data_IF_168834102688
#
_entry.id   IF_168834102688
#
_cell.length_a   1.000
_cell.length_b   1.000
_cell.length_c   1.000
_cell.angle_alpha   90.00
_cell.angle_beta   90.00
_cell.angle_gamma   90.00
#
_symmetry.space_group_name_H-M   'P 1'
#
loop_
_entity.id
_entity.type
_entity.pdbx_description
1 polymer ?
#
# COMPACT_ATOMS: atom_id res chain seq x y z
N UNK A 1 -15.36 -6.29 3.25
CA UNK A 1 -14.24 -5.02 3.47
C UNK A 1 -14.48 -4.42 4.82
N UNK A 2 -13.31 -3.90 5.47
CA UNK A 2 -12.55 -3.54 6.60
C UNK A 2 -12.11 -2.40 6.19
N UNK A 3 -12.50 -0.84 7.02
CA UNK A 3 -11.36 0.18 7.38
C UNK A 3 -10.09 -0.18 7.66
N UNK A 4 -9.05 0.12 6.82
CA UNK A 4 -8.03 -0.18 6.89
C UNK A 4 -7.02 1.16 6.95
N UNK A 5 -5.82 1.61 7.64
CA UNK A 5 -5.01 2.66 7.13
C UNK A 5 -3.63 2.12 7.14
N UNK A 6 -2.93 2.59 6.76
CA UNK A 6 -1.05 2.45 7.16
C UNK A 6 -1.00 3.48 8.54
N UNK A 7 0.18 2.79 8.65
CA UNK A 7 0.51 3.18 10.85
C UNK A 7 1.03 4.24 10.12
N UNK A 8 1.70 4.71 8.84
CA UNK A 8 2.31 6.09 8.86
C UNK A 8 1.53 6.98 8.66
N UNK A 9 -0.23 7.09 8.59
CA UNK A 9 -0.77 7.65 9.12
C UNK A 9 -0.91 9.11 10.43
N UNK A 10 -0.16 8.00 11.09
CA UNK A 10 0.02 8.60 12.63
C UNK A 10 1.69 8.70 12.57
N UNK A 11 2.25 7.82 12.35
CA UNK A 11 4.06 7.37 12.52
C UNK A 11 4.71 8.52 11.39
N UNK A 12 4.61 8.88 10.51
CA UNK A 12 5.38 9.51 9.69
C UNK A 12 5.71 10.91 9.77
N UNK A 13 6.73 11.45 9.77
CA UNK A 13 7.12 12.53 9.83
C UNK A 13 8.03 12.75 8.31
N UNK A 14 8.04 14.18 7.93
CA UNK A 14 8.65 14.48 6.45
C UNK A 14 10.58 15.10 7.04
N UNK A 15 10.66 15.40 8.52
CA UNK A 15 11.88 15.91 8.84
C UNK A 15 12.68 14.92 9.49
N UNK A 16 12.40 13.43 9.17
CA UNK A 16 13.11 12.35 9.64
C UNK A 16 13.56 12.50 10.85
N UNK A 17 13.18 13.29 11.64
CA UNK A 17 13.78 13.50 13.19
C UNK A 17 12.49 12.99 14.03
N UNK A 18 11.60 13.80 14.38
CA UNK A 18 9.84 13.52 14.82
C UNK A 18 9.15 12.25 14.48
N UNK A 19 8.91 11.60 15.36
CA UNK A 19 8.13 10.27 14.60
C UNK A 19 7.06 10.12 16.07
N UNK A 20 6.14 9.55 15.64
CA UNK A 20 5.32 8.45 16.80
C UNK A 20 6.17 7.26 17.08
N UNK A 21 5.84 6.64 17.64
CA UNK A 21 6.12 5.24 17.82
C UNK A 21 4.99 4.54 17.25
N UNK A 22 5.35 3.26 16.13
CA UNK A 22 4.33 2.30 15.56
C UNK A 22 3.41 1.73 16.86
N UNK A 23 3.63 1.33 17.84
CA UNK A 23 2.80 1.09 18.68
C UNK A 23 2.00 2.01 19.30
N UNK A 24 2.43 3.23 19.74
CA UNK A 24 1.62 4.58 19.62
C UNK A 24 0.51 4.75 18.66
N UNK A 25 0.83 4.50 17.15
CA UNK A 25 -0.07 4.64 16.45
C UNK A 25 -0.80 4.07 16.23
N UNK A 26 -0.40 2.82 16.46
CA UNK A 26 -2.11 1.76 16.33
C UNK A 26 -2.79 1.81 17.57
N UNK A 27 -2.40 2.48 19.18
CA UNK A 27 -3.50 2.90 19.77
C UNK A 27 -4.20 4.28 19.60
N UNK A 28 -3.73 5.06 18.96
CA UNK A 28 -4.01 6.12 18.21
C UNK A 28 -5.38 5.81 17.44
N UNK A 29 -5.00 5.20 16.29
CA UNK A 29 -6.15 4.50 15.43
C UNK A 29 -6.90 3.81 15.55
N UNK A 30 -6.57 2.67 16.53
CA UNK A 30 -7.92 2.50 17.23
C UNK A 30 -9.06 3.13 17.71
N UNK A 31 -7.91 4.26 18.55
CA UNK A 31 -9.51 5.39 19.38
C UNK A 31 -9.69 6.07 18.17
N UNK A 32 -9.57 6.26 17.29
CA UNK A 32 -10.26 7.13 16.40
C UNK A 32 -11.23 6.29 15.20
N UNK A 33 -11.31 4.65 15.36
CA UNK A 33 -12.15 4.16 14.89
C UNK A 33 -11.89 3.10 14.00
N UNK A 34 -10.31 2.74 13.58
CA UNK A 34 -10.05 2.07 12.23
C UNK A 34 -10.46 0.97 12.68
N UNK A 35 -10.73 -0.53 11.83
CA UNK A 35 -10.89 -1.87 12.16
C UNK A 35 -9.72 -2.47 11.56
N UNK A 36 -8.89 -2.21 11.33
CA UNK A 36 -7.85 -2.80 11.16
C UNK A 36 -6.59 -2.08 10.84
N UNK A 37 -4.96 -2.33 10.24
CA UNK A 37 -3.90 -1.15 10.12
C UNK A 37 -3.20 -2.04 9.09
N UNK A 38 -2.90 -1.24 7.94
CA UNK A 38 -1.52 -1.96 7.31
C UNK A 38 -0.24 -1.54 8.27
N UNK A 39 0.87 -2.39 8.81
CA UNK A 39 1.65 -2.64 9.24
C UNK A 39 2.69 -1.36 8.06
N UNK A 40 3.10 -0.39 8.27
CA UNK A 40 4.17 0.41 7.37
C UNK A 40 5.88 -0.03 7.84
N UNK A 41 6.56 -1.10 7.37
CA UNK A 41 7.91 -1.04 7.47
C UNK A 41 9.11 -0.68 6.41
N UNK A 42 8.37 -0.28 5.36
CA UNK A 42 8.99 0.52 3.85
C UNK A 42 9.77 1.08 4.21
N UNK A 43 10.02 2.57 5.01
CA UNK A 43 10.58 3.30 4.90
C UNK A 43 11.75 3.06 5.74
N UNK A 44 12.71 2.77 5.85
CA UNK A 44 14.39 2.41 6.81
C UNK A 44 15.18 3.69 7.03
N UNK A 45 14.89 4.73 6.38
CA UNK A 45 15.10 6.01 6.95
C UNK A 45 14.40 6.34 7.90
N UNK A 46 13.05 6.40 8.29
CA UNK A 46 12.30 6.92 9.49
C UNK A 46 12.60 6.35 11.28
N UNK A 47 12.93 7.16 12.31
CA UNK A 47 13.11 6.53 13.07
C UNK A 47 11.94 5.59 13.94
N UNK A 48 11.17 5.05 13.47
CA UNK A 48 10.64 4.35 13.90
C UNK A 48 10.44 2.74 12.87
N UNK A 49 11.38 2.59 12.30
CA UNK A 49 12.06 1.50 11.18
C UNK A 49 12.72 0.88 12.30
N UNK A 50 12.37 -0.71 12.74
CA UNK A 50 12.75 -1.09 13.74
C UNK A 50 13.00 -2.62 13.10
N UNK A 51 12.91 -2.89 11.73
CA UNK A 51 13.70 -4.16 11.42
C UNK A 51 15.10 -4.22 11.02
N UNK A 52 15.87 -3.46 11.28
CA UNK A 52 17.00 -3.73 11.21
C UNK A 52 18.09 -3.54 12.97
N UNK A 53 16.89 -3.12 13.95
CA UNK A 53 17.71 -3.78 15.21
C UNK A 53 17.97 -5.18 15.20
N UNK A 54 18.73 -5.58 16.63
CA UNK A 54 19.32 -6.55 16.84
C UNK A 54 18.07 -7.12 17.39
N UNK A 55 17.26 -6.48 18.19
CA UNK A 55 15.70 -6.78 18.72
C UNK A 55 14.30 -6.67 18.05
N UNK A 56 14.79 -6.85 16.93
CA UNK A 56 13.35 -6.65 15.78
C UNK A 56 12.61 -7.35 16.18
N UNK A 57 12.69 -8.92 16.30
CA UNK A 57 12.17 -9.93 16.45
C UNK A 57 11.24 -9.67 18.08
N UNK A 58 11.61 -9.24 18.97
CA UNK A 58 10.89 -8.76 20.11
C UNK A 58 9.84 -7.62 20.25
N UNK A 59 10.73 -6.06 19.50
CA UNK A 59 9.50 -5.62 19.15
C UNK A 59 8.54 -5.95 18.53
N UNK A 60 8.40 -7.10 17.31
CA UNK A 60 7.61 -7.47 16.79
C UNK A 60 6.56 -8.25 17.14
N UNK A 61 6.79 -9.12 18.19
CA UNK A 61 6.14 -9.34 19.23
C UNK A 61 5.43 -8.84 20.08
N UNK A 62 6.03 -7.70 20.46
CA UNK A 62 4.94 -6.50 21.28
C UNK A 62 3.73 -6.25 19.99
N UNK A 63 4.14 -5.78 19.02
CA UNK A 63 3.54 -5.44 18.16
C UNK A 63 2.50 -6.28 17.87
N UNK A 64 2.58 -7.47 17.57
CA UNK A 64 1.46 -8.71 17.16
C UNK A 64 0.86 -8.89 18.36
N UNK A 65 0.75 -8.98 20.29
CA UNK A 65 0.55 -8.91 21.54
C UNK A 65 -0.19 -7.58 21.30
N UNK A 66 -0.23 -6.15 20.86
CA UNK A 66 -0.57 -5.07 20.92
C UNK A 66 -1.77 -5.01 20.02
N UNK A 67 -1.49 -5.55 19.12
CA UNK A 67 -2.79 -5.60 17.64
C UNK A 67 -3.86 -6.47 18.13
N UNK A 68 -3.62 -8.08 18.98
CA UNK A 68 -4.56 -8.77 19.58
C UNK A 68 -5.25 -7.68 20.85
N UNK A 69 -4.32 -7.29 21.57
CA UNK A 69 -4.72 -6.82 22.93
C UNK A 69 -6.01 -5.18 22.14
N UNK A 70 -5.92 -4.83 21.36
CA UNK A 70 -7.00 -3.82 20.52
C UNK A 70 -7.54 -3.81 19.98
N UNK A 71 -7.86 -5.46 19.81
CA UNK A 71 -8.36 -6.22 18.90
C UNK A 71 -8.40 -5.10 16.96
N UNK A 72 -7.31 -5.09 16.88
CA UNK A 72 -6.96 -4.35 15.73
C UNK A 72 -6.25 -5.13 14.71
N UNK A 73 -6.64 -5.89 13.58
CA UNK A 73 -5.49 -6.68 13.20
C UNK A 73 -4.65 -5.92 12.25
N UNK A 74 -3.59 -6.57 12.01
CA UNK A 74 -2.68 -6.33 10.98
C UNK A 74 -3.18 -6.98 9.82
N UNK A 75 -3.99 -6.59 8.90
CA UNK A 75 -4.05 -7.07 7.44
C UNK A 75 -3.53 -6.85 6.51
N UNK A 76 -2.91 -6.34 6.39
CA UNK A 76 -1.78 -5.67 5.49
C UNK A 76 -0.17 -5.24 5.91
N UNK A 77 0.96 -5.66 5.69
CA UNK A 77 1.82 -4.90 5.64
C UNK A 77 2.52 -4.22 4.38
N UNK A 78 3.61 -3.70 4.50
CA UNK A 78 4.33 -2.53 3.30
C UNK A 78 5.77 -3.41 3.94
N UNK A 79 6.52 -3.76 2.71
CA UNK A 79 8.04 -3.79 2.64
C UNK A 79 8.41 -3.06 2.49
N UNK A 80 9.67 -2.62 2.87
CA UNK A 80 11.03 -1.56 2.29
C UNK A 80 10.85 -1.91 0.65
N UNK A 81 10.71 -0.26 -0.06
CA UNK A 81 11.01 -0.21 -1.26
C UNK A 81 11.93 0.29 -2.12
N UNK A 82 12.35 -0.29 -3.13
CA UNK A 82 13.18 0.16 -3.80
C UNK A 82 13.50 -0.51 -5.37
N UNK A 83 14.11 0.45 -6.11
CA UNK A 83 14.28 -0.34 -7.35
C UNK A 83 14.92 -2.22 -7.01
N UNK A 84 14.65 -2.84 -6.82
CA UNK A 84 15.15 -3.97 -7.01
C UNK A 84 16.31 -4.75 -7.68
N UNK A 85 16.00 -4.28 -9.07
CA UNK A 85 17.18 -4.49 -10.50
C UNK A 85 17.58 -3.16 -10.99
N UNK A 86 17.73 -1.79 -10.01
CA UNK A 86 19.33 -1.00 -10.29
C UNK A 86 20.07 -1.47 -9.61
N UNK A 87 20.97 -2.19 -10.32
CA UNK A 87 22.64 -2.81 -10.13
C UNK A 87 23.32 -1.96 -8.89
N UNK A 88 23.22 -0.69 -8.92
CA UNK A 88 24.40 0.40 -8.22
C UNK A 88 23.97 0.85 -6.92
N UNK A 89 22.21 0.89 -6.61
CA UNK A 89 21.86 1.48 -5.35
C UNK A 89 22.43 0.69 -4.44
N UNK A 90 23.72 1.52 -3.70
CA UNK A 90 24.08 1.19 -2.04
C UNK A 90 22.89 1.31 -0.82
N UNK A 91 21.84 1.87 -1.16
CA UNK A 91 20.49 1.64 -0.64
C UNK A 91 20.13 0.01 -0.74
N UNK A 92 20.03 -0.15 -2.26
CA UNK A 92 19.12 -1.35 -2.28
C UNK A 92 20.06 -2.73 -1.41
N UNK A 93 21.05 -3.02 -1.65
CA UNK A 93 21.79 -3.57 -0.50
C UNK A 93 21.20 -4.05 0.94
N UNK A 94 21.07 -2.51 1.49
CA UNK A 94 21.03 -2.51 2.86
C UNK A 94 19.13 -3.07 3.14
N UNK A 95 18.75 -2.85 2.08
CA UNK A 95 16.61 -3.27 1.96
C UNK A 95 17.14 -4.34 1.71
N UNK A 96 17.36 -5.26 0.38
CA UNK A 96 17.45 -6.13 0.10
C UNK A 96 17.42 -7.33 1.68
N UNK A 97 18.27 -6.83 2.11
CA UNK A 97 18.27 -7.48 3.81
C UNK A 97 17.34 -7.42 4.70
N UNK A 98 16.78 -6.49 4.39
CA UNK A 98 14.94 -5.92 5.02
C UNK A 98 13.93 -6.70 4.67
N UNK A 99 14.21 -7.06 3.40
CA UNK A 99 12.74 -7.73 2.77
C UNK A 99 12.53 -9.17 3.42
N UNK A 100 13.51 -9.98 3.83
CA UNK A 100 13.50 -11.29 4.69
C UNK A 100 13.01 -11.19 6.05
N UNK A 101 13.10 -9.92 6.60
CA UNK A 101 12.55 -9.86 7.77
C UNK A 101 11.24 -9.27 7.85
N UNK A 102 10.75 -8.66 7.06
CA UNK A 102 9.52 -7.65 6.99
C UNK A 102 8.65 -9.01 6.91
N UNK A 103 9.12 -10.23 5.59
CA UNK A 103 8.34 -11.36 5.29
C UNK A 103 8.03 -12.01 6.41
N UNK A 104 8.95 -12.16 7.27
CA UNK A 104 8.85 -13.22 8.43
C UNK A 104 8.35 -12.28 9.36
N UNK A 105 9.00 -11.06 9.96
CA UNK A 105 7.93 -9.62 10.88
C UNK A 105 6.11 -10.14 10.54
N UNK A 106 5.98 -9.84 9.02
CA UNK A 106 4.70 -10.27 8.12
C UNK A 106 3.92 -11.89 8.98
N UNK A 107 4.99 -12.86 8.69
CA UNK A 107 4.22 -14.08 9.36
C UNK A 107 4.01 -14.43 10.58
N UNK A 108 4.91 -13.39 11.56
CA UNK A 108 4.94 -13.87 13.44
C UNK A 108 3.76 -12.94 13.69
N UNK A 109 3.20 -11.71 13.01
CA UNK A 109 1.82 -10.67 12.75
C UNK A 109 0.47 -11.23 12.51
N UNK A 110 1.00 -12.55 11.59
CA UNK A 110 -0.29 -13.09 10.81
C UNK A 110 -0.97 -12.54 9.84
N UNK A 111 -0.04 -11.75 9.53
CA UNK A 111 -0.30 -10.83 8.44
C UNK A 111 -0.86 -11.50 6.96
N UNK A 112 -1.80 -11.31 6.11
CA UNK A 112 -2.09 -12.36 4.89
C UNK A 112 -1.62 -11.68 3.67
N UNK A 113 -1.41 -10.18 3.64
CA UNK A 113 -0.64 -10.04 2.53
C UNK A 113 0.59 -9.05 3.20
N UNK A 114 1.71 -9.17 2.60
CA UNK A 114 2.75 -8.00 2.47
C UNK A 114 2.58 -7.09 1.16
N UNK A 115 2.74 -5.97 1.09
CA UNK A 115 2.98 -5.40 -0.12
C UNK A 115 4.24 -4.81 -0.62
N UNK A 116 4.69 -4.98 -2.24
CA UNK A 116 6.01 -5.05 -2.20
C UNK A 116 5.89 -4.50 -3.96
N UNK A 117 6.98 -3.59 -4.09
CA UNK A 117 7.13 -3.09 -5.12
C UNK A 117 8.00 -3.76 -6.57
N UNK A 118 7.42 -3.99 -7.88
CA UNK A 118 7.83 -4.31 -9.14
C UNK A 118 9.36 -3.16 -9.44
N UNK A 119 10.15 -3.58 -9.85
CA UNK A 119 11.81 -3.14 -9.97
C UNK A 119 11.40 -2.93 -11.71
N UNK A 120 11.99 -1.56 -11.97
CA UNK A 120 12.11 -1.25 -14.03
C UNK A 120 13.78 -1.57 -13.43
N UNK A 121 13.86 -2.38 -14.67
CA UNK A 121 15.57 -2.68 -15.31
C UNK A 121 15.48 -1.04 -16.02
N UNK A 122 17.06 -0.56 -16.08
CA UNK A 122 17.27 0.60 -16.09
C UNK A 122 17.40 0.71 -18.00
N UNK A 123 17.38 -0.39 -18.58
CA UNK A 123 17.68 -0.20 -20.07
C UNK A 123 17.12 -0.89 -20.77
N UNK A 124 15.67 -1.26 -20.43
CA UNK A 124 14.76 -2.00 -21.11
C UNK A 124 14.14 -1.08 -21.84
N UNK A 125 13.76 -1.88 -22.98
CA UNK A 125 12.76 -1.34 -23.82
C UNK A 125 11.25 -1.12 -23.57
N UNK A 126 10.92 -0.08 -24.08
CA UNK A 126 9.00 0.20 -23.56
C UNK A 126 8.21 -1.42 -23.51
N UNK A 127 8.62 -2.51 -24.10
CA UNK A 127 8.05 -3.43 -24.05
C UNK A 127 8.32 -4.71 -22.72
N UNK A 128 9.19 -3.99 -21.52
CA UNK A 128 9.93 -4.55 -20.58
C UNK A 128 9.92 -6.11 -20.88
N UNK A 129 10.22 -6.43 -21.38
CA UNK A 129 10.46 -7.73 -21.28
C UNK A 129 11.80 -8.76 -20.20
N UNK A 130 12.46 -7.45 -20.25
CA UNK A 130 13.98 -7.74 -19.17
C UNK A 130 13.06 -7.31 -17.56
N UNK A 131 12.39 -6.30 -17.56
CA UNK A 131 11.96 -6.16 -16.14
C UNK A 131 11.15 -6.61 -15.80
N UNK A 132 10.11 -7.82 -16.59
CA UNK A 132 9.46 -8.91 -16.36
C UNK A 132 10.01 -9.92 -15.89
N UNK A 133 11.05 -10.52 -16.69
CA UNK A 133 11.92 -12.12 -16.59
C UNK A 133 12.90 -11.28 -15.15
N UNK A 134 13.12 -10.69 -15.11
CA UNK A 134 13.93 -10.09 -13.44
C UNK A 134 13.12 -10.07 -12.45
N UNK A 135 11.94 -9.57 -12.56
CA UNK A 135 10.61 -9.50 -11.37
C UNK A 135 10.46 -10.59 -10.82
N UNK A 136 9.97 -11.41 -11.85
CA UNK A 136 9.85 -13.11 -12.11
C UNK A 136 11.16 -13.55 -11.16
N UNK A 137 12.56 -13.55 -11.60
CA UNK A 137 13.75 -14.39 -10.74
C UNK A 137 13.61 -13.22 -9.10
N UNK A 138 13.60 -12.45 -9.09
CA UNK A 138 13.51 -11.49 -8.32
C UNK A 138 12.54 -12.33 -6.82
N UNK A 139 11.23 -12.03 -7.16
CA UNK A 139 10.15 -12.34 -6.45
C UNK A 139 9.99 -14.05 -5.68
N UNK A 140 10.73 -15.13 -6.57
CA UNK A 140 10.20 -16.76 -6.66
C UNK A 140 11.09 -16.82 -5.31
N UNK A 141 12.00 -16.07 -4.61
CA UNK A 141 12.71 -16.73 -3.55
C UNK A 141 12.01 -16.14 -2.44
N UNK A 142 10.78 -15.22 -2.56
CA UNK A 142 10.73 -14.39 -1.79
C UNK A 142 8.58 -15.20 -1.53
N UNK A 143 8.59 -15.69 -2.57
CA UNK A 143 7.05 -16.01 -2.80
C UNK A 143 7.30 -17.23 -1.84
N UNK A 144 8.21 -18.15 -2.03
CA UNK A 144 8.48 -19.44 -0.95
C UNK A 144 8.87 -19.07 0.53
N UNK A 145 9.63 -17.52 0.65
CA UNK A 145 9.62 -17.46 2.29
C UNK A 145 8.58 -17.36 2.65
N UNK A 146 7.69 -16.23 1.89
CA UNK A 146 6.47 -15.85 2.36
C UNK A 146 5.62 -16.98 2.72
N UNK A 147 5.15 -17.94 1.40
CA UNK A 147 4.63 -19.35 1.69
C UNK A 147 4.93 -20.11 3.45
N UNK A 148 5.97 -19.96 3.78
CA UNK A 148 6.89 -20.96 4.88
C UNK A 148 6.30 -20.06 6.10
N UNK A 149 5.97 -18.77 6.20
CA UNK A 149 5.45 -17.93 6.88
C UNK A 149 4.05 -17.30 6.93
N UNK A 150 3.12 -18.63 5.94
CA UNK A 150 2.36 -18.24 5.99
C UNK A 150 1.24 -16.94 5.46
N UNK A 151 2.12 -16.13 4.81
CA UNK A 151 1.42 -15.14 4.00
C UNK A 151 1.58 -15.19 2.55
N UNK A 152 1.28 -14.03 2.07
CA UNK A 152 1.78 -13.69 0.48
C UNK A 152 1.61 -12.58 0.22
N UNK A 153 2.35 -12.17 -1.24
CA UNK A 153 3.13 -11.19 -1.62
C UNK A 153 2.06 -10.40 -2.43
N UNK A 154 1.38 -9.21 -1.93
CA UNK A 154 0.45 -8.26 -3.35
C UNK A 154 1.85 -7.40 -4.00
N UNK A 155 1.72 -7.31 -5.34
CA UNK A 155 2.73 -6.70 -5.87
C UNK A 155 2.12 -5.51 -6.50
N UNK A 156 2.43 -4.30 -6.23
CA UNK A 156 1.81 -3.05 -6.31
C UNK A 156 2.05 -2.26 -7.64
N UNK A 157 0.82 -2.00 -8.26
CA UNK A 157 1.18 -0.96 -9.37
C UNK A 157 1.55 0.03 -9.46
N UNK A 158 2.69 0.73 -10.17
CA UNK A 158 3.73 2.07 -10.22
C UNK A 158 2.98 3.29 -10.83
N UNK A 159 3.79 4.09 -10.64
CA UNK A 159 3.77 5.30 -11.42
C UNK A 159 4.93 6.01 -11.87
N UNK A 160 4.40 6.92 -13.16
CA UNK A 160 6.02 7.28 -13.38
C UNK A 160 6.13 8.63 -12.56
N UNK A 161 5.66 8.84 -11.59
CA UNK A 161 5.63 10.32 -10.97
C UNK A 161 6.87 10.56 -9.88
N UNK A 162 7.38 9.25 -9.54
CA UNK A 162 8.41 9.31 -8.73
C UNK A 162 9.79 10.39 -8.75
N UNK A 163 9.80 10.02 -10.18
CA UNK A 163 11.16 10.61 -10.75
C UNK A 163 10.79 11.86 -11.54
N UNK A 164 12.15 13.08 -10.84
CA UNK A 164 12.21 14.23 -11.14
C UNK A 164 12.61 14.14 -13.39
N UNK A 165 13.10 13.04 -12.96
CA UNK A 165 13.25 12.42 -14.63
C UNK A 165 12.41 11.70 -15.23
N UNK A 166 11.02 11.81 -16.21
CA UNK A 166 10.82 10.47 -16.34
C UNK A 166 11.95 9.91 -17.38
N UNK A 167 11.13 8.73 -17.34
CA UNK A 167 12.75 7.90 -17.91
C UNK A 167 11.94 7.34 -19.38
N UNK A 168 12.94 7.72 -20.31
CA UNK A 168 12.34 7.38 -21.65
C UNK A 168 11.51 5.73 -21.67
N UNK A 169 10.90 5.54 -21.44
CA UNK A 169 10.12 4.30 -21.77
C UNK A 169 8.75 3.73 -20.53
N UNK A 170 9.02 4.84 -19.66
CA UNK A 170 8.08 4.52 -18.32
C UNK A 170 8.67 3.95 -17.33
N UNK A 171 7.67 3.25 -16.77
CA UNK A 171 7.57 2.56 -15.49
C UNK A 171 7.26 0.91 -15.20
N UNK A 172 7.88 -0.04 -14.96
CA UNK A 172 7.16 -1.08 -15.60
C UNK A 172 5.70 -1.85 -14.34
N UNK A 173 4.95 -2.37 -14.46
CA UNK A 173 4.01 -2.66 -13.73
C UNK A 173 3.06 -1.32 -13.37
N UNK A 174 3.48 -0.26 -14.38
CA UNK A 174 2.80 0.98 -14.33
C UNK A 174 1.05 0.77 -14.57
N UNK A 175 0.99 -0.52 -15.46
CA UNK A 175 -0.70 -0.49 -15.96
C UNK A 175 -1.01 -2.00 -15.24
N UNK A 176 -2.52 -2.11 -15.26
CA UNK A 176 -2.84 -3.55 -14.61
C UNK A 176 -2.96 -4.59 -15.58
N UNK A 177 -2.41 -4.20 -17.15
CA UNK A 177 -2.27 -5.34 -18.03
C UNK A 177 -0.73 -5.63 -17.67
N UNK A 178 0.34 -4.94 -17.53
CA UNK A 178 1.35 -5.76 -17.25
C UNK A 178 1.82 -6.46 -15.81
N UNK A 179 1.06 -5.43 -14.54
CA UNK A 179 0.43 -6.11 -13.34
C UNK A 179 0.28 -7.31 -13.63
N UNK A 180 -0.69 -7.53 -13.88
CA UNK A 180 -1.53 -8.99 -14.35
C UNK A 180 -0.68 -10.23 -15.11
N UNK A 181 -0.11 -9.90 -15.94
CA UNK A 181 1.35 -10.35 -16.41
C UNK A 181 1.99 -10.65 -15.86
N UNK A 182 2.36 -10.39 -14.86
CA UNK A 182 3.72 -10.97 -13.80
C UNK A 182 2.88 -11.68 -13.09
N UNK A 183 1.72 -11.20 -12.51
CA UNK A 183 1.45 -11.73 -11.26
C UNK A 183 0.75 -13.29 -11.86
N UNK A 184 0.58 -13.36 -13.02
CA UNK A 184 -0.17 -14.83 -14.00
C UNK A 184 1.27 -15.53 -14.10
N UNK A 185 2.25 -15.04 -14.10
CA UNK A 185 3.94 -15.76 -14.91
C UNK A 185 3.92 -16.74 -13.67
N UNK A 186 3.48 -16.31 -12.27
CA UNK A 186 4.00 -17.06 -11.06
C UNK A 186 3.77 -18.28 -10.83
N UNK A 187 2.39 -18.60 -11.38
CA UNK A 187 1.67 -19.63 -11.02
C UNK A 187 1.50 -20.57 -9.62
N UNK A 188 1.59 -19.56 -8.46
CA UNK A 188 1.58 -19.60 -6.83
C UNK A 188 0.17 -18.66 -6.50
N UNK A 189 -0.40 -19.72 -5.43
CA UNK A 189 -1.50 -19.35 -4.54
C UNK A 189 -1.16 -18.02 -3.67
N UNK A 190 -0.42 -17.44 -3.20
CA UNK A 190 0.30 -16.84 -2.61
C UNK A 190 1.19 -15.45 -3.41
N UNK A 191 1.02 -15.31 -4.69
CA UNK A 191 1.12 -13.78 -5.24
C UNK A 191 -0.22 -12.97 -5.45
N UNK A 192 -0.02 -11.73 -5.56
CA UNK A 192 -1.58 -11.06 -5.56
C UNK A 192 -1.18 -9.90 -6.31
N UNK A 193 -1.78 -9.13 -6.33
CA UNK A 193 -2.24 -7.65 -6.62
C UNK A 193 -2.34 -6.93 -5.11
N UNK A 194 -1.67 -5.53 -5.36
CA UNK A 194 -1.92 -4.34 -4.48
C UNK A 194 -2.79 -3.30 -5.37
N UNK A 195 -2.99 -2.73 -5.30
CA UNK A 195 -4.15 -1.78 -6.08
C UNK A 195 -3.71 -0.37 -5.62
N UNK A 196 -2.88 0.38 -5.77
CA UNK A 196 -2.60 1.94 -5.27
C UNK A 196 -3.61 2.92 -6.01
N UNK A 197 -4.60 3.23 -5.65
CA UNK A 197 -5.39 4.18 -6.97
C UNK A 197 -5.15 5.33 -7.06
N UNK A 198 -4.17 6.31 -6.42
CA UNK A 198 -3.25 7.29 -6.39
C UNK A 198 -2.45 7.06 -7.93
N UNK A 199 -1.58 6.14 -7.66
CA UNK A 199 -0.29 5.88 -8.90
C UNK A 199 -1.31 5.58 -10.35
N UNK A 200 -2.88 4.90 -10.21
CA UNK A 200 -3.36 4.68 -11.61
C UNK A 200 -3.67 6.07 -11.88
N UNK A 201 -4.14 6.88 -10.78
CA UNK A 201 -5.17 8.65 -11.34
C UNK A 201 -3.73 8.77 -11.79
N UNK A 202 -2.42 9.07 -11.36
CA UNK A 202 -1.12 9.38 -12.47
C UNK A 202 -0.78 8.97 -13.38
N UNK A 203 -1.37 7.78 -13.65
CA UNK A 203 -1.34 6.64 -15.05
C UNK A 203 -2.50 7.09 -15.62
N UNK A 204 -3.28 7.51 -15.26
CA UNK A 204 -4.74 8.17 -16.13
C UNK A 204 -5.41 6.68 -16.40
N UNK A 205 -5.37 5.94 -15.66
CA UNK A 205 -5.81 4.45 -16.00
C UNK A 205 -7.30 4.80 -16.10
N UNK A 206 -8.33 4.26 -16.64
CA UNK A 206 -9.61 3.86 -16.05
C UNK A 206 -9.41 2.73 -15.02
N UNK A 207 -9.90 3.46 -14.04
CA UNK A 207 -9.73 2.14 -12.86
C UNK A 207 -10.85 1.11 -13.07
N UNK A 208 -11.92 1.35 -13.40
CA UNK A 208 -13.29 0.53 -13.28
C UNK A 208 -12.32 -0.52 -13.82
N UNK A 209 -11.92 -0.05 -15.18
CA UNK A 209 -11.78 -1.29 -16.05
C UNK A 209 -10.59 -2.47 -15.90
N UNK A 210 -9.98 -1.58 -15.08
CA UNK A 210 -8.83 -2.04 -14.59
C UNK A 210 -9.02 -3.49 -13.21
N UNK A 211 -10.01 -2.90 -12.53
CA UNK A 211 -10.22 -3.18 -11.25
C UNK A 211 -11.18 -4.73 -11.95
N UNK A 212 -11.94 -4.84 -13.28
CA UNK A 212 -12.16 -5.50 -13.83
C UNK A 212 -11.54 -6.90 -14.03
N UNK A 213 -10.55 -6.65 -14.55
CA UNK A 213 -9.80 -7.63 -15.25
C UNK A 213 -8.83 -7.92 -14.21
N UNK A 214 -8.24 -7.22 -13.30
CA UNK A 214 -7.92 -7.97 -11.98
C UNK A 214 -8.73 -9.12 -11.33
N UNK A 215 -10.06 -8.72 -11.21
CA UNK A 215 -10.99 -9.26 -10.17
C UNK A 215 -9.77 -10.33 -9.47
N UNK A 216 -9.85 -11.56 -9.17
CA UNK A 216 -9.59 -12.10 -7.92
C UNK A 216 -8.13 -11.88 -7.92
N UNK A 217 -7.07 -11.40 -8.82
CA UNK A 217 -6.02 -11.01 -8.28
C UNK A 217 -5.99 -10.41 -7.37
N UNK A 218 -6.45 -9.56 -7.50
CA UNK A 218 -6.89 -8.06 -6.44
C UNK A 218 -6.78 -9.05 -4.93
N UNK A 219 -5.80 -8.31 -3.83
CA UNK A 219 -5.82 -9.18 -2.32
C UNK A 219 -5.44 -8.04 -1.53
N UNK A 220 -4.94 -6.78 -2.19
CA UNK A 220 -4.65 -5.61 -1.54
C UNK A 220 -5.15 -4.28 -2.01
N UNK A 221 -5.43 -3.21 -1.50
CA UNK A 221 -5.36 -1.93 -1.62
C UNK A 221 -4.59 -0.91 -1.09
N UNK A 222 -4.22 0.24 -1.63
CA UNK A 222 -3.40 1.75 -1.34
C UNK A 222 -4.40 2.29 -1.61
N UNK A 223 -5.40 3.05 -0.77
CA UNK A 223 -6.28 4.28 -1.35
C UNK A 223 -6.02 6.31 -0.92
N UNK A 224 -5.43 6.24 -1.78
CA UNK A 224 -4.76 7.99 -1.64
C UNK A 224 -5.39 8.46 -3.10
N UNK A 225 -5.49 9.85 -2.92
CA UNK A 225 -6.08 10.98 -3.65
C UNK A 225 -4.45 11.93 -4.47
N UNK A 226 -5.11 11.83 -5.10
CA UNK A 226 -4.24 13.35 -5.73
C UNK A 226 -4.54 13.94 -6.99
N UNK A 227 -4.01 14.86 -7.29
CA UNK A 227 -4.53 15.89 -8.61
C UNK A 227 -3.85 15.48 -10.06
N UNK A 228 -3.67 14.42 -10.16
CA UNK A 228 -2.78 13.69 -11.08
C UNK A 228 -1.60 13.96 -11.85
N UNK A 229 -0.97 14.70 -11.03
CA UNK A 229 0.37 15.29 -11.68
C UNK A 229 1.85 14.98 -10.24
N UNK A 230 1.00 14.90 -9.22
CA UNK A 230 1.89 14.39 -7.97
C UNK A 230 1.63 13.40 -7.41
N UNK A 231 2.32 12.26 -6.68
CA UNK A 231 1.62 11.56 -5.78
C UNK A 231 1.89 12.03 -4.26
N UNK A 232 0.49 12.43 -4.18
CA UNK A 232 0.25 13.30 -2.60
C UNK A 232 0.07 12.96 -1.54
N UNK A 233 -0.54 11.38 -1.85
CA UNK A 233 -0.85 10.55 -0.42
C UNK A 233 -2.06 11.45 0.29
N UNK A 234 -2.93 12.36 -0.31
CA UNK A 234 -4.08 13.24 0.20
C UNK A 234 -5.20 12.44 0.62
N UNK A 235 -5.93 12.68 1.51
CA UNK A 235 -7.83 12.08 2.13
C UNK A 235 -8.18 12.34 0.49
N UNK A 236 -9.23 11.14 0.53
CA UNK A 236 -10.12 11.25 -0.66
C UNK A 236 -10.61 12.27 -0.80
N UNK A 237 -11.76 12.37 -1.95
CA UNK A 237 -12.15 14.21 -2.67
C UNK A 237 -11.38 15.23 -2.12
N UNK A 238 -9.73 15.54 -1.85
CA UNK A 238 -8.77 16.52 -1.95
C UNK A 238 -8.11 16.72 -3.42
N UNK A 239 -7.93 15.44 -4.20
CA UNK A 239 -8.04 15.15 -5.54
C UNK A 239 -8.58 15.27 -6.53
N UNK A 240 -8.49 14.38 -7.51
CA UNK A 240 -9.91 14.17 -8.56
C UNK A 240 -9.68 12.84 -8.84
N UNK A 241 -9.35 11.99 -8.22
CA UNK A 241 -10.14 10.68 -8.23
C UNK A 241 -11.43 10.45 -8.03
N UNK A 242 -12.16 9.85 -9.24
CA UNK A 242 -13.56 9.38 -9.11
C UNK A 242 -14.12 8.61 -8.21
N UNK A 243 -13.65 8.44 -6.58
CA UNK A 243 -14.11 7.55 -5.74
C UNK A 243 -15.00 6.86 -6.26
N UNK A 244 -16.76 7.71 -6.40
CA UNK A 244 -18.23 7.17 -6.34
C UNK A 244 -18.01 6.41 -7.50
N UNK A 245 -17.25 6.84 -9.12
CA UNK A 245 -17.54 5.61 -10.18
C UNK A 245 -16.80 4.29 -9.89
N UNK A 246 -15.73 4.61 -9.53
CA UNK A 246 -14.43 3.60 -8.76
C UNK A 246 -14.98 2.14 -7.87
N UNK A 247 -15.55 2.55 -6.63
CA UNK A 247 -15.11 1.95 -5.42
C UNK A 247 -16.54 1.12 -5.72
N UNK A 248 -17.40 0.97 -6.79
CA UNK A 248 -18.57 0.30 -6.25
C UNK A 248 -18.61 -1.06 -7.37
N UNK A 249 -17.45 -0.69 -8.20
CA UNK A 249 -16.70 -2.02 -8.81
C UNK A 249 -15.83 -3.20 -7.64
N UNK A 250 -15.39 -2.81 -6.74
CA UNK A 250 -14.98 -3.46 -5.74
C UNK A 250 -15.84 -4.81 -5.14
N UNK A 251 -17.17 -4.05 -4.88
CA UNK A 251 -18.49 -5.14 -4.84
C UNK A 251 -18.41 -6.27 -6.03
N UNK A 252 -18.35 -5.78 -7.24
CA UNK A 252 -18.84 -6.11 -8.45
C UNK A 252 -18.04 -7.08 -8.56
N UNK A 253 -16.82 -7.07 -8.48
CA UNK A 253 -15.69 -8.12 -8.68
C UNK A 253 -15.48 -9.15 -7.30
N UNK A 254 -16.63 -9.11 -6.39
CA UNK A 254 -16.22 -9.93 -5.11
C UNK A 254 -15.12 -9.63 -4.29
N UNK A 255 -14.81 -8.30 -4.12
CA UNK A 255 -13.18 -7.98 -3.47
C UNK A 255 -13.38 -8.48 -1.76
N UNK A 256 -12.69 -8.97 -1.14
CA UNK A 256 -12.55 -9.69 -0.04
C UNK A 256 -11.61 -8.78 0.86
N UNK A 257 -10.90 -8.25 0.21
CA UNK A 257 -9.24 -7.52 1.19
C UNK A 257 -10.06 -5.78 1.69
N UNK A 258 -9.34 -5.49 2.54
CA UNK A 258 -9.53 -4.17 3.17
C UNK A 258 -9.80 -3.30 2.14
N UNK A 259 -9.74 -1.80 2.91
CA UNK A 259 -9.81 -0.67 1.92
C UNK A 259 -8.84 0.57 2.85
N UNK A 260 -7.46 0.04 2.55
CA UNK A 260 -6.68 0.66 3.79
C UNK A 260 -5.88 1.56 2.71
N UNK A 261 -6.19 2.81 3.74
CA UNK A 261 -5.97 4.17 3.67
C UNK A 261 -4.11 4.00 3.34
N UNK A 262 -3.68 4.97 2.18
CA UNK A 262 -2.13 5.35 2.44
C UNK A 262 -2.09 6.67 2.16
N UNK A 263 -2.28 6.95 3.02
CA UNK A 263 -2.72 9.07 2.83
C UNK A 263 -1.78 9.73 4.03
N UNK A 264 -0.58 8.87 4.66
CA UNK A 264 0.41 10.17 5.52
C UNK A 264 0.53 11.56 5.15
N UNK A 265 0.39 12.39 3.75
CA UNK A 265 0.45 13.33 4.05
C UNK A 265 -0.68 14.05 4.52
N UNK A 266 -1.79 13.52 4.68
CA UNK A 266 -2.86 14.04 5.56
C UNK A 266 -2.31 14.60 6.73
N UNK A 267 -1.97 13.97 7.60
CA UNK A 267 -1.30 14.36 9.14
C UNK A 267 0.00 14.83 9.23
N UNK A 268 0.71 14.27 8.24
CA UNK A 268 2.76 14.06 8.61
C UNK A 268 3.50 15.49 8.69
N UNK A 269 2.28 16.61 8.80
CA UNK A 269 2.78 18.52 8.71
C UNK A 269 2.27 19.16 9.56
N UNK A 270 1.03 18.46 10.18
CA UNK A 270 0.53 18.98 11.14
C UNK A 270 1.32 18.67 12.55
N UNK A 271 0.57 20.16 13.50
CA UNK A 271 1.12 19.78 14.96
C UNK A 271 0.39 19.21 15.60
N UNK A 272 1.44 17.95 16.15
CA UNK A 272 0.52 16.90 16.92
C UNK A 272 -0.80 16.66 18.03
N UNK A 273 -1.04 17.59 18.48
CA UNK A 273 -2.47 18.07 19.24
C UNK A 273 -3.54 18.30 17.40
N UNK A 274 -3.16 18.40 16.14
CA UNK A 274 -4.41 18.38 15.62
C UNK A 274 -4.42 16.98 14.41
N UNK A 275 -3.47 15.97 14.68
CA UNK A 275 -3.32 14.95 14.42
C UNK A 275 -4.51 13.83 14.83
N UNK A 276 -5.01 13.68 15.52
CA UNK A 276 -5.76 12.66 15.76
C UNK A 276 -7.38 13.36 15.72
N UNK A 277 -7.55 13.98 15.50
CA UNK A 277 -8.45 15.29 14.76
C UNK A 277 -8.53 14.94 13.56
N UNK A 278 -7.56 14.96 12.83
CA UNK A 278 -7.66 15.09 11.13
C UNK A 278 -7.77 13.16 10.90
N UNK A 279 -7.07 12.49 11.16
CA UNK A 279 -7.08 11.02 11.81
C UNK A 279 -8.33 10.38 11.87
N UNK A 280 -9.18 11.26 12.79
CA UNK A 280 -10.62 10.76 12.86
C UNK A 280 -11.60 11.58 11.67
N UNK A 281 -11.51 12.44 10.94
CA UNK A 281 -11.80 13.14 9.85
C UNK A 281 -11.80 11.48 8.81
N UNK A 282 -10.41 11.39 8.66
CA UNK A 282 -10.36 10.66 8.01
C UNK A 282 -10.82 9.02 7.94
N UNK A 283 -11.20 8.91 9.11
CA UNK A 283 -11.83 7.51 9.45
C UNK A 283 -13.24 7.62 8.66
N UNK A 284 -13.92 9.09 9.04
CA UNK A 284 -15.41 9.10 8.64
C UNK A 284 -15.11 9.53 7.55
N UNK A 285 -14.01 9.72 6.78
CA UNK A 285 -14.43 9.82 5.05
C UNK A 285 -13.99 8.16 4.70
N UNK A 286 -13.65 7.36 5.26
CA UNK A 286 -13.07 6.00 4.92
C UNK A 286 -14.18 5.30 5.16
N UNK A 287 -15.16 5.65 6.09
CA UNK A 287 -16.86 5.10 6.45
C UNK A 287 -17.54 5.52 5.01
N UNK A 288 -17.68 6.52 4.64
CA UNK A 288 -18.77 6.84 3.32
C UNK A 288 -18.09 6.35 2.00
N UNK A 289 -16.31 6.05 2.30
CA UNK A 289 -15.46 4.87 1.45
C UNK A 289 -16.17 3.56 1.11
N UNK A 290 -16.78 2.99 1.90
CA UNK A 290 -16.96 1.76 2.52
C UNK A 290 -18.28 1.79 2.40
N UNK A 291 -18.96 2.68 2.12
CA UNK A 291 -20.42 2.60 1.86
C UNK A 291 -20.47 2.72 0.27
N UNK A 292 -19.75 3.55 -0.24
CA UNK A 292 -20.36 3.44 -1.68
C UNK A 292 -19.33 1.98 -2.03
N UNK A 293 -18.24 1.30 -1.80
CA UNK A 293 -17.63 0.35 -1.98
C UNK A 293 -18.93 -1.17 -1.69
N UNK A 294 -19.52 -0.57 -0.97
CA UNK A 294 -20.28 -1.58 -0.38
C UNK A 294 -22.04 -1.54 -1.33
N UNK A 295 -21.83 -0.81 -2.44
CA UNK A 295 -22.87 -0.30 -2.74
C UNK A 295 -24.61 0.11 -2.02
N UNK A 296 -23.82 0.97 -0.79
CA UNK A 296 -24.97 0.90 -0.08
C UNK A 296 -25.57 2.76 -0.34
N UNK A 297 -24.86 3.65 -0.93
CA UNK A 297 -25.44 4.64 -1.17
C UNK A 297 -25.99 4.49 -2.20
N UNK A 298 -27.78 4.77 -2.61
CA UNK A 298 -28.43 4.83 -3.76
C UNK A 298 -28.18 6.29 -3.56
N UNK A 299 -27.81 6.88 -4.82
CA UNK A 299 -27.92 7.87 -5.70
C UNK A 299 -28.75 8.97 -4.51
N UNK A 300 -28.16 9.57 -3.66
CA UNK A 300 -27.98 11.22 -3.38
C UNK A 300 -27.73 11.84 -4.83
N UNK A 301 -29.04 12.63 -5.86
CA UNK A 301 -28.76 13.14 -6.41
C UNK A 301 -28.89 14.48 -5.55
N UNK A 302 -27.26 15.11 -6.00
CA UNK A 302 -26.97 16.19 -5.78
C UNK A 302 -27.45 17.13 -6.84
N UNK A 303 -28.87 17.40 -6.37
CA UNK A 303 -29.35 18.67 -7.43
C UNK A 303 -28.60 19.81 -7.58
N UNK A 304 -27.84 19.58 -8.90
CA UNK A 304 -27.31 21.43 -9.00
C UNK A 304 -28.63 22.09 -9.92
N UNK A 305 -28.92 22.87 -8.84
CA UNK A 305 -29.60 24.27 -9.13
C UNK A 305 -28.48 25.20 -9.68
N UNK A 306 -28.50 25.29 -10.84
CA UNK A 306 -27.73 26.73 -11.16
C UNK A 306 -28.42 27.79 -10.57
#
# INVERSE_FOLDING_TARGET
>A
MKLSTSTNLIAFRPDYVSYFPILDSMKRLKAVGFDAVDLNVSDAGQPFFRLGDDNWKEWMQEVAALSQELSLPITQSHAPFYNALEPESKKASLWEQMIPRAIEASGMAKVPWIVMHPGTYPDDAPDFRESKRRNYEYFMPYLELADRFGCGIAIENMADGFSTHRRPGGVYCSTHVELCDLVDSFHVSNVGICWDFGHANLMGIDQREALRVMGKRLKATHVADNSGKLDDHILPFQGNVNWRSILPVLSEIGYEGDLTFEIHNSTSRLPDHLVDATAALCEQVGRYLLDLANDKVHNETYGHTC
#
